data_IF_720811930070
#
_entry.id   IF_720811930070
#
_cell.length_a   1.000
_cell.length_b   1.000
_cell.length_c   1.000
_cell.angle_alpha   90.00
_cell.angle_beta   90.00
_cell.angle_gamma   90.00
#
_symmetry.space_group_name_H-M   'P 1'
#
loop_
_entity.id
_entity.type
_entity.pdbx_description
1 polymer ?
#
# COMPACT_ATOMS: atom_id res chain seq x y z
N UNK A 1 -31.83 -45.36 4.04
CA UNK A 1 -32.06 -45.29 2.57
C UNK A 1 -33.10 -43.51 2.42
N UNK A 2 -34.22 -44.44 3.26
CA UNK A 2 -35.66 -43.07 2.85
C UNK A 2 -35.18 -41.72 3.24
N UNK A 3 -34.31 -41.40 3.89
CA UNK A 3 -33.55 -39.95 4.09
C UNK A 3 -32.42 -39.46 3.06
N UNK A 4 -31.62 -40.28 2.21
CA UNK A 4 -30.89 -40.60 1.02
C UNK A 4 -32.02 -39.78 -0.26
N UNK A 5 -33.09 -40.65 -0.01
CA UNK A 5 -34.11 -40.44 -1.39
C UNK A 5 -34.85 -38.46 -0.99
N UNK A 6 -34.83 -38.33 0.18
CA UNK A 6 -35.40 -37.75 0.56
C UNK A 6 -36.65 -37.12 1.13
N UNK A 7 -36.98 -38.61 0.86
CA UNK A 7 -38.53 -38.74 1.68
C UNK A 7 -38.35 -38.37 2.99
N UNK A 8 -37.74 -38.83 3.89
CA UNK A 8 -37.40 -38.55 5.77
C UNK A 8 -37.00 -37.54 5.95
N UNK A 9 -36.74 -36.62 7.26
CA UNK A 9 -35.96 -35.26 7.90
C UNK A 9 -34.67 -35.72 7.87
N UNK A 10 -33.81 -35.12 8.13
CA UNK A 10 -32.42 -35.10 8.10
C UNK A 10 -32.59 -35.16 9.56
N UNK A 11 -31.59 -36.11 10.02
CA UNK A 11 -31.31 -36.37 11.80
C UNK A 11 -30.33 -35.51 12.07
N UNK A 12 -30.99 -34.58 12.93
CA UNK A 12 -30.39 -33.81 14.10
C UNK A 12 -29.35 -34.38 15.18
N UNK A 13 -28.12 -33.63 15.11
CA UNK A 13 -26.79 -33.42 15.26
C UNK A 13 -27.23 -33.28 17.49
N UNK A 14 -25.97 -33.42 18.26
CA UNK A 14 -26.65 -33.10 19.51
C UNK A 14 -26.45 -31.33 19.68
N UNK A 15 -26.00 -30.62 18.65
CA UNK A 15 -25.87 -29.28 18.85
C UNK A 15 -27.23 -29.01 18.10
N UNK A 16 -28.25 -29.56 17.54
CA UNK A 16 -29.26 -29.68 16.96
C UNK A 16 -29.31 -29.14 15.20
N UNK A 17 -27.69 -29.53 14.88
CA UNK A 17 -27.99 -29.05 13.59
C UNK A 17 -27.94 -30.44 12.45
N UNK A 18 -28.50 -30.46 11.33
CA UNK A 18 -29.19 -31.25 10.88
C UNK A 18 -27.79 -31.90 10.13
N UNK A 19 -28.05 -33.25 9.95
CA UNK A 19 -26.69 -34.62 9.43
C UNK A 19 -26.75 -34.50 8.05
N UNK A 20 -26.17 -33.96 6.71
CA UNK A 20 -26.67 -34.75 5.51
C UNK A 20 -26.95 -36.12 5.43
N UNK A 21 -27.48 -36.56 4.96
CA UNK A 21 -28.33 -38.03 4.94
C UNK A 21 -27.19 -38.70 3.75
N UNK A 22 -26.40 -37.98 3.25
CA UNK A 22 -25.40 -38.50 1.94
C UNK A 22 -24.02 -38.60 2.28
N UNK A 23 -23.73 -38.04 3.93
CA UNK A 23 -22.70 -38.11 4.51
C UNK A 23 -22.38 -39.82 4.73
N UNK A 24 -21.53 -40.22 4.29
CA UNK A 24 -21.43 -42.16 4.86
C UNK A 24 -20.91 -42.28 6.31
N UNK A 25 -21.99 -43.38 6.82
CA UNK A 25 -22.20 -43.92 8.02
C UNK A 25 -20.42 -44.10 8.65
N UNK A 26 -19.61 -44.29 7.85
CA UNK A 26 -18.33 -44.47 8.87
C UNK A 26 -17.62 -42.87 9.10
N UNK A 27 -18.46 -41.64 8.62
CA UNK A 27 -17.64 -40.29 9.07
C UNK A 27 -18.63 -39.77 10.15
N UNK A 28 -20.14 -39.81 9.93
CA UNK A 28 -21.04 -39.56 11.14
C UNK A 28 -21.24 -40.25 12.24
N UNK A 29 -20.62 -41.80 12.20
CA UNK A 29 -20.98 -42.44 13.99
C UNK A 29 -19.30 -41.66 14.39
N UNK A 30 -19.55 -41.81 15.50
CA UNK A 30 -18.57 -40.52 16.43
C UNK A 30 -17.61 -42.41 16.84
N UNK A 31 -16.61 -42.44 16.81
CA UNK A 31 -15.98 -43.24 17.60
C UNK A 31 -15.78 -43.56 18.91
N UNK A 32 -16.01 -45.13 19.49
CA UNK A 32 -16.24 -45.49 20.95
C UNK A 32 -15.52 -44.65 22.41
N UNK A 33 -14.01 -44.14 21.85
CA UNK A 33 -12.94 -43.63 22.68
C UNK A 33 -13.76 -41.83 22.96
N UNK A 34 -14.64 -41.05 21.72
CA UNK A 34 -15.58 -40.20 22.08
C UNK A 34 -16.31 -39.59 22.99
N UNK A 35 -17.15 -40.99 23.48
CA UNK A 35 -18.48 -41.15 24.47
C UNK A 35 -19.70 -40.23 23.64
N UNK A 36 -19.78 -40.09 22.42
CA UNK A 36 -21.29 -39.60 21.63
C UNK A 36 -22.14 -40.95 21.92
N UNK A 37 -22.94 -40.52 21.85
CA UNK A 37 -24.40 -41.49 22.01
C UNK A 37 -24.75 -41.86 20.64
N UNK A 38 -25.34 -40.07 19.74
CA UNK A 38 -25.50 -40.01 19.01
C UNK A 38 -24.39 -39.63 17.52
N UNK A 39 -25.05 -40.05 16.99
CA UNK A 39 -24.13 -39.46 15.76
C UNK A 39 -23.82 -37.96 15.19
N UNK A 40 -22.81 -37.44 14.95
CA UNK A 40 -22.29 -36.50 15.46
C UNK A 40 -21.24 -35.72 14.13
N UNK A 41 -20.97 -34.93 14.01
CA UNK A 41 -19.98 -34.14 13.07
C UNK A 41 -19.23 -33.62 14.54
N UNK A 42 -19.44 -33.23 15.57
CA UNK A 42 -18.19 -32.30 15.86
C UNK A 42 -16.77 -33.28 15.99
N UNK A 43 -16.42 -34.52 15.90
CA UNK A 43 -15.14 -35.44 16.14
C UNK A 43 -14.43 -35.10 15.04
N UNK A 44 -15.19 -34.91 13.80
CA UNK A 44 -14.68 -34.66 12.39
C UNK A 44 -14.22 -32.76 12.45
N UNK A 45 -14.07 -32.02 13.39
CA UNK A 45 -14.35 -30.46 13.44
C UNK A 45 -12.45 -30.39 14.28
N UNK A 46 -12.12 -29.43 13.90
CA UNK A 46 -10.59 -29.29 14.32
C UNK A 46 -10.25 -29.34 16.05
N UNK A 47 -9.74 -30.31 16.79
CA UNK A 47 -10.59 -30.36 18.21
C UNK A 47 -9.28 -29.06 18.95
N UNK A 48 -7.58 -29.04 17.95
CA UNK A 48 -6.94 -28.18 18.50
C UNK A 48 -7.27 -26.95 17.70
N UNK A 49 -7.71 -25.56 18.19
CA UNK A 49 -7.27 -24.13 17.58
C UNK A 49 -5.88 -24.06 16.95
N UNK A 50 -5.43 -23.50 16.20
CA UNK A 50 -4.35 -23.58 15.45
C UNK A 50 -3.54 -22.46 16.38
N UNK A 51 -2.13 -22.47 16.70
CA UNK A 51 -1.26 -21.98 17.75
C UNK A 51 -1.25 -19.96 17.08
N UNK A 52 -1.46 -19.33 17.97
CA UNK A 52 -1.82 -18.12 17.60
C UNK A 52 -0.56 -17.74 17.15
N UNK A 53 -0.20 -17.69 15.88
CA UNK A 53 1.04 -17.21 15.57
C UNK A 53 1.35 -16.27 15.56
N UNK A 54 2.41 -15.35 16.36
CA UNK A 54 2.38 -13.79 16.19
C UNK A 54 2.64 -13.29 14.65
N UNK A 55 2.13 -12.27 14.36
CA UNK A 55 2.16 -11.27 12.94
C UNK A 55 3.58 -10.48 13.11
N UNK A 56 3.90 -10.39 14.39
CA UNK A 56 5.17 -9.42 14.87
C UNK A 56 6.07 -10.16 14.44
N UNK A 57 7.34 -9.04 13.70
CA UNK A 57 8.51 -9.06 13.61
C UNK A 57 9.49 -8.63 14.41
N UNK A 58 11.08 -9.22 14.61
CA UNK A 58 12.03 -8.85 15.16
C UNK A 58 12.03 -7.34 14.93
N UNK A 59 12.15 -6.43 16.12
CA UNK A 59 12.86 -5.01 16.31
C UNK A 59 14.03 -5.07 15.78
N UNK A 60 14.47 -4.90 14.72
CA UNK A 60 15.65 -4.75 13.84
C UNK A 60 16.04 -3.35 14.71
N UNK A 61 17.09 -3.38 15.15
CA UNK A 61 18.24 -2.32 15.64
C UNK A 61 17.54 -1.78 16.95
N UNK A 62 16.91 -1.98 17.85
CA UNK A 62 16.53 -1.75 18.79
C UNK A 62 17.48 -2.03 20.22
N UNK A 63 17.59 -1.19 20.70
CA UNK A 63 18.65 -0.77 21.61
C UNK A 63 17.98 -1.13 22.86
N UNK A 64 18.32 -1.72 23.86
CA UNK A 64 17.91 -1.62 25.77
C UNK A 64 18.45 -0.57 26.47
N UNK A 65 19.97 -0.63 26.46
CA UNK A 65 20.60 -0.64 27.49
C UNK A 65 22.13 -0.68 27.32
N UNK A 66 22.28 0.35 27.34
CA UNK A 66 23.81 1.13 27.51
C UNK A 66 24.16 1.13 28.80
N UNK A 67 25.65 0.23 28.95
CA UNK A 67 26.14 0.46 30.03
C UNK A 67 27.61 1.15 29.95
N UNK A 68 27.77 2.16 30.67
CA UNK A 68 28.96 2.84 30.81
C UNK A 68 30.15 2.76 31.28
N UNK A 69 30.34 1.19 31.70
CA UNK A 69 31.71 0.26 32.26
C UNK A 69 31.36 -1.08 32.19
N UNK A 70 32.58 -1.72 31.74
CA UNK A 70 32.05 -3.10 31.30
C UNK A 70 31.79 -4.14 31.87
N UNK A 71 31.18 -5.11 31.85
CA UNK A 71 30.19 -5.88 33.10
C UNK A 71 31.29 -7.50 32.38
N UNK A 72 30.90 -8.14 33.48
CA UNK A 72 31.63 -9.71 33.72
C UNK A 72 30.55 -10.48 32.35
N UNK A 73 31.49 -11.16 32.04
CA UNK A 73 30.08 -11.64 30.93
C UNK A 73 29.64 -11.03 29.44
N UNK A 74 30.31 -9.32 29.24
CA UNK A 74 29.87 -9.07 28.13
C UNK A 74 30.56 -9.38 26.93
N UNK A 75 30.54 -9.13 26.12
CA UNK A 75 31.47 -9.32 24.67
C UNK A 75 32.90 -8.86 25.14
N UNK A 76 34.08 -9.01 24.91
CA UNK A 76 35.14 -8.28 25.31
C UNK A 76 35.43 -7.27 24.60
N UNK A 77 35.14 -7.18 23.21
CA UNK A 77 35.34 -6.35 21.81
C UNK A 77 34.43 -5.18 22.44
N UNK A 78 32.99 -5.11 22.36
CA UNK A 78 32.25 -3.96 22.36
C UNK A 78 31.99 -3.88 23.44
N UNK A 79 31.66 -4.82 24.21
CA UNK A 79 31.18 -4.18 25.77
C UNK A 79 29.62 -4.77 26.19
N UNK A 80 29.04 -5.15 25.14
CA UNK A 80 27.61 -5.48 24.79
C UNK A 80 27.58 -7.27 25.36
N UNK A 81 26.05 -7.50 26.33
CA UNK A 81 25.91 -8.39 26.83
C UNK A 81 24.91 -9.74 26.00
N UNK A 82 24.81 -9.35 24.78
CA UNK A 82 23.99 -10.14 23.92
C UNK A 82 24.37 -10.97 23.44
N UNK A 83 25.98 -11.01 22.84
CA UNK A 83 26.64 -11.96 22.06
C UNK A 83 28.18 -12.06 22.49
N UNK A 84 28.95 -13.33 22.18
CA UNK A 84 30.51 -13.32 22.04
C UNK A 84 31.19 -12.09 21.16
N UNK A 85 32.81 -12.50 21.72
CA UNK A 85 33.53 -11.85 20.88
C UNK A 85 33.51 -12.32 19.67
N UNK A 86 33.36 -13.48 19.32
CA UNK A 86 33.43 -14.21 18.15
C UNK A 86 32.54 -13.55 17.25
N UNK A 87 31.10 -13.79 17.61
CA UNK A 87 29.77 -13.54 16.80
C UNK A 87 29.50 -11.61 16.50
N UNK A 88 30.58 -10.82 17.09
CA UNK A 88 30.45 -9.66 17.20
C UNK A 88 30.28 -8.74 15.88
N UNK A 89 29.48 -8.45 15.54
CA UNK A 89 29.31 -7.41 14.30
C UNK A 89 30.30 -5.74 14.61
N UNK A 90 30.98 -5.56 15.15
CA UNK A 90 31.84 -4.38 15.50
C UNK A 90 33.07 -5.03 15.09
N UNK A 91 33.81 -4.18 14.70
CA UNK A 91 34.81 -4.23 14.12
C UNK A 91 36.20 -4.89 15.33
N UNK A 92 36.82 -5.74 14.99
CA UNK A 92 37.70 -6.38 15.77
C UNK A 92 38.77 -4.99 16.43
N UNK A 93 38.96 -4.89 17.77
CA UNK A 93 39.58 -3.81 18.65
C UNK A 93 41.16 -4.29 18.67
N UNK A 94 42.28 -3.59 18.58
CA UNK A 94 43.34 -3.62 19.36
C UNK A 94 43.64 -4.16 20.82
N UNK A 95 42.47 -2.83 21.30
CA UNK A 95 42.71 -3.00 22.72
C UNK A 95 41.08 -3.10 22.98
N UNK A 96 40.53 -4.01 23.37
CA UNK A 96 39.44 -4.29 23.79
C UNK A 96 38.72 -3.39 24.70
N UNK A 97 37.40 -3.39 24.66
CA UNK A 97 36.39 -2.80 26.01
C UNK A 97 36.63 -3.25 27.25
N UNK A 98 36.92 -4.61 27.11
CA UNK A 98 37.50 -5.37 28.53
C UNK A 98 38.00 -4.29 28.96
N UNK A 99 39.60 -4.17 28.64
CA UNK A 99 40.22 -3.11 29.21
C UNK A 99 40.84 -2.19 29.14
N UNK A 100 39.90 -1.50 28.00
CA UNK A 100 39.68 0.25 28.25
C UNK A 100 38.44 0.88 28.96
N UNK A 101 37.71 0.12 28.62
CA UNK A 101 36.26 0.61 29.25
C UNK A 101 35.63 1.78 28.31
N UNK A 102 36.17 1.93 27.25
CA UNK A 102 35.49 2.90 26.09
C UNK A 102 34.69 2.33 25.32
N UNK A 103 33.65 3.03 24.63
CA UNK A 103 33.00 2.83 23.74
C UNK A 103 32.28 1.55 24.05
N UNK A 104 31.40 1.71 24.54
CA UNK A 104 30.55 0.34 25.34
C UNK A 104 29.12 0.19 24.01
N UNK A 105 28.85 -0.55 23.83
CA UNK A 105 27.75 -0.55 22.91
C UNK A 105 26.88 -1.52 23.97
N UNK A 106 25.45 -0.59 23.29
CA UNK A 106 24.65 -0.61 23.50
C UNK A 106 23.75 -2.48 23.17
N UNK A 107 23.06 -3.15 24.40
CA UNK A 107 22.53 -4.51 24.16
C UNK A 107 21.48 -3.98 23.42
N UNK A 108 21.38 -5.40 22.27
CA UNK A 108 20.20 -5.46 21.46
C UNK A 108 18.96 -6.38 22.23
N UNK A 109 18.04 -6.33 21.81
CA UNK A 109 16.52 -6.65 22.29
C UNK A 109 16.69 -8.07 21.44
N UNK A 110 17.02 -9.13 22.53
CA UNK A 110 16.54 -10.74 21.88
C UNK A 110 15.20 -11.25 22.23
N UNK A 111 14.48 -11.33 20.99
CA UNK A 111 13.23 -11.81 20.74
C UNK A 111 13.26 -13.12 20.34
N UNK A 112 11.81 -13.83 20.87
CA UNK A 112 11.83 -15.60 20.09
C UNK A 112 10.58 -15.49 19.65
N UNK A 113 10.17 -15.61 18.56
CA UNK A 113 8.56 -15.49 17.97
C UNK A 113 8.31 -17.21 17.29
N UNK A 114 7.15 -17.52 17.73
CA UNK A 114 6.54 -18.78 17.04
C UNK A 114 5.59 -18.36 15.60
N UNK A 115 6.00 -18.94 14.67
CA UNK A 115 5.65 -18.48 13.25
C UNK A 115 5.63 -19.82 12.30
N UNK A 116 4.22 -19.75 11.65
CA UNK A 116 3.62 -20.66 10.83
C UNK A 116 5.07 -20.56 9.62
N UNK A 117 5.00 -22.00 9.06
CA UNK A 117 5.54 -21.68 7.60
C UNK A 117 5.97 -20.84 6.30
N UNK A 118 4.22 -20.04 6.11
CA UNK A 118 4.40 -18.69 5.21
C UNK A 118 5.08 -17.43 6.23
N UNK A 119 4.35 -17.38 7.17
CA UNK A 119 5.17 -16.34 8.49
C UNK A 119 6.19 -16.29 8.34
N UNK A 120 7.39 -17.52 8.70
CA UNK A 120 8.75 -17.17 8.43
C UNK A 120 9.03 -17.14 7.33
N UNK A 121 8.51 -17.26 5.90
CA UNK A 121 9.08 -17.06 4.18
C UNK A 121 8.40 -15.85 4.02
N UNK A 122 7.79 -15.14 4.20
CA UNK A 122 6.81 -13.80 4.25
C UNK A 122 8.04 -12.74 3.93
N UNK A 123 8.28 -12.21 2.58
CA UNK A 123 9.09 -11.30 1.66
C UNK A 123 9.29 -10.20 2.10
N UNK A 124 7.87 -9.60 2.75
CA UNK A 124 7.47 -8.88 3.32
C UNK A 124 7.38 -8.09 4.97
N UNK A 125 8.19 -9.36 6.01
CA UNK A 125 8.59 -9.37 7.33
C UNK A 125 9.19 -8.34 7.37
N UNK A 126 8.59 -7.20 8.35
CA UNK A 126 9.04 -6.16 8.82
C UNK A 126 8.90 -4.88 8.04
N UNK A 127 8.12 -4.90 6.90
CA UNK A 127 7.95 -3.71 5.95
C UNK A 127 7.04 -2.72 6.87
N UNK A 128 7.85 -1.77 6.59
CA UNK A 128 7.21 0.01 7.37
C UNK A 128 6.06 0.32 6.35
N UNK A 129 5.67 0.40 6.55
CA UNK A 129 3.83 1.15 5.60
C UNK A 129 4.67 2.39 5.54
N UNK A 130 5.34 3.19 6.69
CA UNK A 130 5.19 4.72 6.25
C UNK A 130 6.67 4.98 4.75
N UNK A 131 7.34 3.92 4.66
CA UNK A 131 8.65 3.82 3.51
C UNK A 131 7.57 3.69 1.96
N UNK A 132 6.61 3.34 2.09
CA UNK A 132 5.21 3.57 0.79
C UNK A 132 4.90 5.25 0.27
N UNK A 133 5.33 5.52 1.26
CA UNK A 133 4.88 7.52 1.23
C UNK A 133 6.09 7.77 -0.52
N UNK A 134 7.46 7.12 0.24
CA UNK A 134 8.66 7.79 -1.19
C UNK A 134 8.24 7.29 -2.37
N UNK A 135 7.39 5.98 -2.36
CA UNK A 135 7.07 5.54 -3.71
C UNK A 135 5.68 6.48 -3.99
N UNK A 136 4.77 6.78 -3.24
CA UNK A 136 3.64 7.56 -3.44
C UNK A 136 4.41 9.06 -4.36
N UNK A 137 5.64 9.74 -3.46
CA UNK A 137 6.20 10.83 -4.04
C UNK A 137 6.71 10.99 -5.06
N UNK A 138 7.50 9.73 -5.53
CA UNK A 138 7.96 9.31 -6.79
C UNK A 138 7.24 9.30 -8.25
N UNK A 139 5.66 8.48 -7.78
CA UNK A 139 4.86 8.44 -9.14
C UNK A 139 4.36 9.91 -9.18
N UNK A 140 4.22 10.93 -7.82
CA UNK A 140 3.63 12.48 -7.99
C UNK A 140 4.46 13.17 -8.31
N UNK A 141 5.64 13.18 -8.17
CA UNK A 141 6.64 13.80 -9.02
C UNK A 141 6.70 13.58 -10.62
N UNK A 142 6.63 12.42 -11.09
CA UNK A 142 6.60 11.95 -12.56
C UNK A 142 5.40 12.68 -12.93
N UNK A 143 4.25 12.75 -12.45
CA UNK A 143 3.11 13.24 -12.78
C UNK A 143 2.58 14.80 -12.98
N UNK A 144 3.29 15.36 -12.03
CA UNK A 144 4.18 17.13 -12.31
C UNK A 144 4.77 17.11 -12.96
N UNK A 145 5.55 16.62 -13.71
CA UNK A 145 6.60 16.88 -14.52
C UNK A 145 5.77 16.39 -15.73
N UNK A 146 5.51 15.38 -16.03
CA UNK A 146 4.23 15.05 -17.25
C UNK A 146 3.52 16.35 -17.23
N UNK A 147 2.89 16.93 -16.61
CA UNK A 147 1.95 17.85 -16.50
C UNK A 147 2.49 18.96 -17.18
N UNK A 148 3.81 19.39 -16.75
CA UNK A 148 4.29 20.53 -16.72
C UNK A 148 4.65 20.48 -18.17
N UNK A 149 5.58 19.75 -18.77
CA UNK A 149 5.74 19.02 -20.43
C UNK A 149 4.60 19.57 -21.51
N UNK A 150 3.09 19.07 -20.74
CA UNK A 150 2.58 19.14 -21.57
C UNK A 150 1.74 20.58 -21.60
N UNK A 151 1.99 21.26 -20.77
CA UNK A 151 1.70 22.46 -20.36
C UNK A 151 2.58 23.73 -21.13
N UNK A 152 3.64 23.47 -20.80
CA UNK A 152 4.79 23.87 -22.05
C UNK A 152 4.52 23.66 -23.18
N UNK A 153 4.17 22.09 -23.99
CA UNK A 153 3.78 21.88 -25.44
C UNK A 153 2.69 22.86 -25.73
N UNK A 154 1.60 23.18 -25.02
CA UNK A 154 0.32 24.05 -25.58
C UNK A 154 0.65 25.19 -25.44
N UNK A 155 1.65 26.07 -24.46
CA UNK A 155 2.06 27.29 -24.29
C UNK A 155 2.91 27.55 -25.98
N UNK A 156 3.89 26.84 -26.55
CA UNK A 156 4.35 26.13 -27.81
C UNK A 156 4.05 26.52 -28.68
N UNK A 157 2.68 25.93 -28.96
CA UNK A 157 1.76 25.73 -29.78
C UNK A 157 1.16 27.11 -30.19
N UNK A 158 0.63 27.86 -29.00
CA UNK A 158 -0.44 29.18 -28.67
C UNK A 158 0.90 30.63 -28.90
N UNK A 159 1.84 30.04 -28.51
CA UNK A 159 3.34 31.39 -29.27
C UNK A 159 2.85 30.96 -30.80
N UNK A 160 3.55 29.71 -31.46
CA UNK A 160 3.33 29.84 -32.15
C UNK A 160 2.42 30.59 -33.55
N UNK A 161 1.09 30.25 -33.18
CA UNK A 161 -0.28 30.58 -33.75
C UNK A 161 -0.41 31.90 -33.28
N UNK A 162 0.36 32.62 -32.70
CA UNK A 162 0.33 33.93 -32.32
C UNK A 162 1.05 34.66 -33.12
N UNK A 163 2.31 34.33 -33.25
CA UNK A 163 2.99 34.05 -34.41
C UNK A 163 2.82 34.64 -35.56
N UNK A 164 1.89 33.76 -36.19
CA UNK A 164 1.66 33.43 -37.42
C UNK A 164 0.39 34.47 -37.82
N UNK A 165 -0.47 34.29 -37.18
CA UNK A 165 -1.49 35.52 -37.06
C UNK A 165 -0.87 37.15 -36.87
N UNK A 166 0.12 37.26 -36.00
CA UNK A 166 1.38 38.59 -35.88
C UNK A 166 1.47 38.71 -37.47
N UNK A 167 2.18 37.52 -38.28
CA UNK A 167 2.60 37.73 -39.11
C UNK A 167 2.12 37.67 -40.88
N UNK A 168 0.67 37.46 -40.22
CA UNK A 168 -0.25 37.85 -41.26
C UNK A 168 -0.83 39.03 -41.81
N UNK A 169 -1.25 39.29 -39.91
CA UNK A 169 -1.34 41.12 -39.85
C UNK A 169 -0.56 42.08 -40.40
N UNK A 170 0.95 42.02 -40.16
CA UNK A 170 1.40 42.62 -40.90
C UNK A 170 1.95 42.21 -41.91
N UNK A 171 1.54 41.54 -43.09
CA UNK A 171 1.07 41.50 -44.77
C UNK A 171 0.12 42.20 -44.73
N UNK A 172 -0.72 42.36 -44.26
CA UNK A 172 -2.10 43.20 -44.40
C UNK A 172 -1.91 44.51 -44.07
N UNK A 173 -1.14 44.81 -43.26
CA UNK A 173 -0.81 46.31 -43.12
C UNK A 173 -0.13 46.84 -44.41
N UNK A 174 0.88 46.17 -44.45
CA UNK A 174 1.53 46.57 -45.85
C UNK A 174 0.78 46.98 -46.90
N UNK A 175 -0.17 45.97 -47.03
CA UNK A 175 -0.94 45.74 -48.58
C UNK A 175 -2.08 47.17 -48.73
N UNK A 176 -2.31 47.74 -47.33
CA UNK A 176 -3.26 49.07 -47.13
C UNK A 176 -2.74 50.18 -46.85
N UNK A 177 -1.70 50.13 -47.42
CA UNK A 177 -0.28 51.41 -47.17
C UNK A 177 0.30 52.31 -48.01
N UNK A 178 -0.34 51.40 -49.60
CA UNK A 178 -0.48 51.87 -50.71
C UNK A 178 -1.80 52.47 -51.87
N UNK A 179 -2.27 53.74 -51.68
CA UNK A 179 -3.74 53.79 -52.03
C UNK A 179 -3.61 53.30 -53.90
N UNK A 180 -5.05 53.24 -54.47
CA UNK A 180 -5.66 53.56 -55.49
C UNK A 180 -7.22 53.07 -55.37
N UNK A 181 -8.22 54.82 -54.89
CA UNK A 181 -9.38 54.56 -55.37
C UNK A 181 -9.98 54.14 -56.42
N UNK A 182 -10.50 53.30 -56.46
CA UNK A 182 -11.72 52.99 -57.95
C UNK A 182 -12.80 51.99 -57.40
N UNK A 183 -14.30 52.32 -58.45
CA UNK A 183 -15.43 53.01 -57.91
C UNK A 183 -16.24 51.48 -57.97
N UNK A 184 -16.76 50.45 -57.25
CA UNK A 184 -18.18 49.98 -57.59
C UNK A 184 -19.11 49.14 -58.40
N UNK A 185 -19.11 48.08 -58.38
CA UNK A 185 -20.37 47.45 -58.70
C UNK A 185 -21.12 46.53 -57.20
N UNK A 186 -22.43 46.70 -57.33
CA UNK A 186 -23.51 45.44 -56.48
C UNK A 186 -23.64 44.61 -57.24
N UNK A 187 -23.71 43.38 -56.36
CA UNK A 187 -24.59 42.19 -56.88
C UNK A 187 -25.01 41.67 -55.50
N UNK A 188 -26.21 41.47 -55.37
CA UNK A 188 -26.81 40.46 -54.20
C UNK A 188 -26.93 39.28 -54.29
N UNK A 189 -27.43 38.69 -52.96
CA UNK A 189 -27.98 37.29 -52.51
C UNK A 189 -26.49 36.17 -52.16
N UNK A 190 -26.87 35.76 -50.89
CA UNK A 190 -27.85 35.37 -49.97
C UNK A 190 -27.77 34.75 -49.07
N UNK A 191 -27.98 34.60 -47.46
CA UNK A 191 -28.25 33.67 -46.98
C UNK A 191 -26.86 33.12 -45.57
N UNK A 192 -27.02 33.92 -44.90
CA UNK A 192 -27.00 33.24 -43.06
C UNK A 192 -26.03 32.39 -42.57
N UNK A 193 -25.85 32.21 -41.53
CA UNK A 193 -26.24 33.15 -40.02
C UNK A 193 -25.05 33.05 -39.30
N UNK A 194 -25.24 33.95 -38.35
CA UNK A 194 -24.72 34.35 -37.16
C UNK A 194 -24.50 32.75 -36.34
N UNK A 195 -23.59 33.11 -35.60
CA UNK A 195 -23.22 32.31 -34.57
C UNK A 195 -22.40 32.91 -33.26
N UNK A 196 -22.38 33.82 -32.15
CA UNK A 196 -22.29 34.05 -31.13
C UNK A 196 -21.91 32.90 -30.42
N UNK A 197 -21.10 32.47 -30.10
CA UNK A 197 -20.70 31.92 -28.50
C UNK A 197 -19.78 32.24 -27.62
N UNK A 198 -20.46 33.08 -26.66
CA UNK A 198 -19.69 33.46 -25.72
C UNK A 198 -19.34 32.03 -24.88
N UNK A 199 -18.08 32.33 -24.28
CA UNK A 199 -17.47 31.29 -23.39
C UNK A 199 -16.99 31.78 -22.17
N UNK A 200 -17.84 31.64 -21.17
CA UNK A 200 -17.20 31.64 -19.71
C UNK A 200 -18.71 32.04 -18.99
N UNK A 201 -19.04 30.98 -17.40
CA UNK A 201 -17.85 30.43 -17.01
C UNK A 201 -19.28 29.94 -15.90
N UNK A 202 -18.92 28.84 -15.54
CA UNK A 202 -19.38 28.42 -14.02
C UNK A 202 -18.96 26.51 -13.96
N UNK A 203 -17.62 26.51 -13.47
CA UNK A 203 -17.02 26.68 -12.01
C UNK A 203 -18.24 27.05 -11.07
N UNK A 204 -18.61 25.89 -10.08
CA UNK A 204 -18.31 25.03 -8.71
C UNK A 204 -17.65 23.56 -9.04
N UNK A 205 -16.49 23.45 -8.22
CA UNK A 205 -15.93 22.99 -7.77
C UNK A 205 -16.02 22.50 -6.12
N UNK A 206 -16.70 21.31 -6.07
CA UNK A 206 -17.74 20.85 -4.58
C UNK A 206 -15.94 20.44 -3.59
N UNK A 207 -15.74 21.67 -2.30
CA UNK A 207 -14.85 20.94 -1.63
C UNK A 207 -15.44 20.08 -0.43
N UNK A 208 -15.50 19.09 -0.40
CA UNK A 208 -15.72 18.53 1.20
C UNK A 208 -14.65 18.83 2.18
N UNK A 209 -14.96 19.36 2.89
CA UNK A 209 -14.04 19.37 4.16
C UNK A 209 -13.76 18.17 5.05
N UNK A 210 -12.67 17.65 5.23
CA UNK A 210 -11.97 16.52 5.91
C UNK A 210 -12.55 17.17 7.72
N UNK A 211 -13.25 16.18 8.00
CA UNK A 211 -13.61 16.24 9.36
C UNK A 211 -12.75 15.17 10.24
N UNK A 212 -12.55 15.36 11.35
CA UNK A 212 -11.41 15.18 12.25
C UNK A 212 -12.09 14.07 13.10
N UNK A 213 -11.43 12.77 13.45
CA UNK A 213 -12.13 11.68 14.30
C UNK A 213 -11.44 11.94 15.55
N UNK A 214 -11.75 12.51 16.09
CA UNK A 214 -11.33 12.24 17.99
C UNK A 214 -12.42 10.89 18.37
N UNK A 215 -11.58 10.58 19.33
CA UNK A 215 -11.68 9.77 20.41
C UNK A 215 -13.60 9.41 20.98
N UNK A 216 -13.65 8.23 21.05
CA UNK A 216 -14.04 7.24 22.42
C UNK A 216 -13.84 6.04 21.60
#
# INVERSE_FOLDING_TARGET
EARKAGLAPAEFDEDGKEINPHIHQYISSAPWYLNAERPSLKHQRKWRSDPNYTKSWYDRGAKIFQAEKYRKGACENCGAMTHDAKSCIERPRKKRAKWTNMHIATDEKIETFEQDYDGKRDRWNGYDASTYARVIERYEARVEARRKYLKEQQLKKIDKSKQMDFAKLAKHVRTTGGGSMRTVRRGIDGDSPVTSLRISKESVLHKKPKETLNSL
#
